data_IF_544798575065
#
_entry.id   IF_544798575065
#
_cell.length_a   1.000
_cell.length_b   1.000
_cell.length_c   1.000
_cell.angle_alpha   90.00
_cell.angle_beta   90.00
_cell.angle_gamma   90.00
#
_symmetry.space_group_name_H-M   'P 1'
#
loop_
_entity.id
_entity.type
_entity.pdbx_description
1 polymer ?
#
# COMPACT_ATOMS: atom_id res chain seq x y z
N UNK A 1 -9.87 1.68 -24.30
CA UNK A 1 -9.23 2.77 -23.30
C UNK A 1 -7.71 2.78 -23.53
N UNK A 2 -7.08 3.54 -23.52
CA UNK A 2 -5.42 3.59 -23.33
C UNK A 2 -4.80 2.68 -22.46
N UNK A 3 -5.21 1.83 -21.60
CA UNK A 3 -3.91 0.53 -20.81
C UNK A 3 -4.31 -0.82 -22.28
N UNK A 4 -5.11 -1.12 -22.93
CA UNK A 4 -5.86 -2.15 -23.38
C UNK A 4 -3.86 -2.29 -24.22
N UNK A 5 -3.27 -1.23 -24.52
CA UNK A 5 -1.99 -1.97 -25.42
C UNK A 5 -1.31 -1.46 -25.21
N UNK A 6 0.26 -2.01 -25.43
CA UNK A 6 1.22 -1.81 -25.10
C UNK A 6 1.65 0.10 -25.38
N UNK A 7 2.61 0.58 -25.01
CA UNK A 7 3.34 1.58 -25.30
C UNK A 7 4.41 1.72 -25.95
N UNK A 8 4.74 0.44 -26.21
CA UNK A 8 6.52 0.18 -26.85
C UNK A 8 6.26 -1.24 -27.26
N UNK A 9 7.12 -1.40 -28.41
CA UNK A 9 7.20 -2.59 -28.99
C UNK A 9 7.51 -4.03 -28.55
N UNK A 10 6.86 -4.37 -28.58
CA UNK A 10 6.54 -5.75 -27.49
C UNK A 10 8.07 -6.76 -28.13
N UNK A 11 8.90 -6.79 -28.96
CA UNK A 11 9.81 -7.15 -29.71
C UNK A 11 10.42 -6.53 -28.41
N UNK A 12 10.59 -5.71 -27.77
CA UNK A 12 11.91 -4.74 -27.39
C UNK A 12 11.22 -4.74 -25.42
N UNK A 13 9.93 -5.39 -24.83
CA UNK A 13 10.08 -5.63 -23.68
C UNK A 13 10.32 -6.91 -22.91
N UNK A 14 10.21 -7.76 -23.84
CA UNK A 14 10.50 -9.37 -22.81
C UNK A 14 9.59 -9.77 -22.60
N UNK A 15 9.20 -11.00 -21.49
CA UNK A 15 8.31 -11.76 -21.70
C UNK A 15 8.02 -11.20 -20.10
N UNK A 16 8.65 -11.28 -19.32
CA UNK A 16 8.65 -10.97 -17.98
C UNK A 16 7.73 -9.52 -17.64
N UNK A 17 8.08 -8.10 -18.60
CA UNK A 17 7.60 -6.90 -18.32
C UNK A 17 5.69 -7.24 -19.28
N UNK A 18 6.31 -7.91 -20.16
CA UNK A 18 4.81 -8.44 -20.77
C UNK A 18 3.99 -9.12 -19.98
N UNK A 19 3.92 -10.27 -19.04
CA UNK A 19 3.36 -10.71 -17.81
C UNK A 19 3.10 -9.84 -16.95
N UNK A 20 4.26 -8.91 -16.59
CA UNK A 20 3.62 -7.82 -15.65
C UNK A 20 2.88 -6.59 -16.02
N UNK A 21 2.73 -6.34 -17.76
CA UNK A 21 1.88 -5.18 -17.63
C UNK A 21 0.19 -6.32 -17.82
N UNK A 22 0.07 -7.26 -18.22
CA UNK A 22 -1.42 -8.00 -18.07
C UNK A 22 -1.60 -8.20 -16.82
N UNK A 23 -0.80 -8.32 -16.30
CA UNK A 23 -1.54 -8.75 -14.88
C UNK A 23 -1.65 -7.17 -14.21
N UNK A 24 -1.40 -5.96 -14.33
CA UNK A 24 -1.08 -4.46 -14.28
C UNK A 24 -2.26 -3.84 -14.55
N UNK A 25 -2.92 -4.77 -16.23
CA UNK A 25 -4.33 -4.05 -16.82
C UNK A 25 -4.92 -5.03 -16.51
N UNK A 26 -5.04 -6.27 -16.07
CA UNK A 26 -6.03 -7.18 -15.18
C UNK A 26 -6.55 -6.83 -14.39
N UNK A 27 -5.77 -6.05 -12.81
CA UNK A 27 -5.98 -5.30 -11.98
C UNK A 27 -6.50 -3.76 -11.69
N UNK A 28 -6.30 -3.33 -12.92
CA UNK A 28 -7.17 -1.91 -13.55
C UNK A 28 -8.50 -2.35 -14.27
N UNK A 29 -8.71 -3.14 -14.96
CA UNK A 29 -10.42 -3.94 -15.34
C UNK A 29 -11.34 -4.05 -13.91
N UNK A 30 -10.65 -4.62 -12.89
CA UNK A 30 -10.75 -5.50 -11.90
C UNK A 30 -11.26 -4.01 -10.92
N UNK A 31 -10.28 -3.29 -10.81
CA UNK A 31 -10.60 -2.19 -10.27
C UNK A 31 -11.71 -1.18 -10.88
N UNK A 32 -11.41 -0.96 -12.34
CA UNK A 32 -12.78 -0.54 -12.82
C UNK A 32 -14.50 -0.90 -12.58
N UNK A 33 -14.32 -2.05 -13.02
CA UNK A 33 -15.57 -2.69 -12.63
C UNK A 33 -16.20 -2.43 -11.23
N UNK A 34 -15.24 -2.53 -10.25
CA UNK A 34 -15.43 -2.64 -8.80
C UNK A 34 -16.11 -0.62 -8.62
N UNK A 35 -15.64 -0.14 -8.92
CA UNK A 35 -16.24 1.52 -9.38
C UNK A 35 -17.58 1.38 -9.96
N UNK A 36 -17.80 0.89 -11.15
CA UNK A 36 -18.79 0.74 -12.13
C UNK A 36 -20.12 0.25 -11.84
N UNK A 37 -19.62 -1.21 -10.51
CA UNK A 37 -20.56 -1.89 -9.77
C UNK A 37 -21.53 -1.02 -8.88
N UNK A 38 -20.41 -0.47 -8.23
CA UNK A 38 -20.74 0.28 -6.87
C UNK A 38 -21.77 1.73 -7.67
N UNK A 39 -21.35 2.18 -7.99
CA UNK A 39 -22.14 3.07 -9.10
C UNK A 39 -23.60 3.07 -9.37
N UNK A 40 -23.48 2.13 -9.79
CA UNK A 40 -24.58 0.81 -10.49
C UNK A 40 -25.63 0.50 -9.54
N UNK A 41 -24.97 -0.07 -8.56
CA UNK A 41 -25.74 -0.92 -7.21
C UNK A 41 -26.38 0.50 -6.57
N UNK A 42 -25.74 1.44 -6.43
CA UNK A 42 -26.29 2.61 -5.78
C UNK A 42 -27.42 3.68 -6.67
N UNK A 43 -27.30 3.57 -7.63
CA UNK A 43 -28.48 3.87 -9.06
C UNK A 43 -29.47 3.35 -9.00
N UNK A 44 -29.60 1.90 -9.19
CA UNK A 44 -30.40 1.16 -9.54
C UNK A 44 -31.72 1.31 -8.72
N UNK A 45 -33.21 1.04 -8.93
CA UNK A 45 -34.61 1.34 -8.39
C UNK A 45 -34.99 0.03 -7.65
N UNK A 46 -34.19 -1.67 -8.58
CA UNK A 46 -34.42 -2.45 -8.67
C UNK A 46 -33.71 -3.21 -7.34
N UNK A 47 -34.24 -4.00 -6.30
CA UNK A 47 -33.44 -4.44 -5.46
C UNK A 47 -32.51 -6.19 -5.84
N UNK A 48 -33.05 -6.86 -6.54
CA UNK A 48 -32.86 -7.65 -7.63
C UNK A 48 -31.65 -7.65 -8.34
N UNK A 49 -31.47 -6.86 -8.87
CA UNK A 49 -30.14 -6.25 -9.83
C UNK A 49 -29.56 -5.66 -8.50
N UNK A 50 -29.67 -5.09 -7.68
CA UNK A 50 -28.80 -4.22 -6.82
C UNK A 50 -28.05 -5.64 -6.44
N UNK A 51 -28.68 -6.86 -5.70
CA UNK A 51 -28.19 -7.84 -4.98
C UNK A 51 -27.16 -8.42 -6.19
N UNK A 52 -27.27 -8.53 -7.36
CA UNK A 52 -26.54 -8.95 -8.24
C UNK A 52 -25.55 -8.41 -8.05
N UNK A 53 -24.96 -7.19 -8.56
CA UNK A 53 -24.40 -5.62 -8.72
C UNK A 53 -23.29 -6.01 -7.83
N UNK A 54 -23.77 -6.17 -6.15
CA UNK A 54 -23.22 -5.98 -4.86
C UNK A 54 -22.19 -7.12 -4.84
N UNK A 55 -23.00 -8.34 -5.42
CA UNK A 55 -22.01 -9.58 -5.14
C UNK A 55 -20.88 -9.56 -6.21
N UNK A 56 -21.22 -9.28 -7.64
CA UNK A 56 -20.47 -9.19 -8.40
C UNK A 56 -18.91 -7.82 -8.14
N UNK A 57 -19.97 -6.93 -7.63
CA UNK A 57 -18.89 -5.91 -7.36
C UNK A 57 -17.58 -6.36 -6.33
N UNK A 58 -18.56 -7.48 -4.68
CA UNK A 58 -17.36 -7.80 -4.37
C UNK A 58 -16.29 -8.65 -4.85
N UNK A 59 -17.31 -10.09 -5.58
CA UNK A 59 -16.09 -10.53 -6.26
C UNK A 59 -14.58 -10.30 -6.99
N UNK A 60 -15.38 -8.94 -7.49
CA UNK A 60 -13.79 -8.21 -8.14
C UNK A 60 -12.88 -8.19 -7.37
N UNK A 61 -13.34 -7.36 -6.15
CA UNK A 61 -12.39 -6.94 -5.38
C UNK A 61 -10.94 -8.74 -4.56
N UNK A 62 -11.83 -9.62 -4.78
CA UNK A 62 -10.77 -11.05 -4.61
C UNK A 62 -10.15 -10.79 -5.78
N UNK A 63 -10.73 -11.02 -6.90
CA UNK A 63 -9.62 -10.55 -8.27
C UNK A 63 -8.80 -9.76 -8.57
N UNK A 64 -9.26 -8.62 -7.95
CA UNK A 64 -8.13 -7.64 -7.82
C UNK A 64 -6.84 -7.94 -6.98
N UNK A 65 -7.29 -8.48 -5.51
CA UNK A 65 -6.27 -8.89 -4.83
C UNK A 65 -5.56 -10.09 -5.19
N UNK A 66 -5.93 -11.02 -5.80
CA UNK A 66 -5.22 -12.07 -6.31
C UNK A 66 -4.34 -11.45 -7.58
N UNK A 67 -4.22 -10.87 -8.40
CA UNK A 67 -3.98 -10.59 -9.38
C UNK A 67 -2.62 -9.15 -8.71
N UNK A 68 -2.87 -8.28 -7.81
CA UNK A 68 -1.84 -7.74 -6.76
C UNK A 68 -1.18 -8.46 -6.20
N UNK A 69 -1.36 -9.39 -5.72
CA UNK A 69 -0.42 -10.82 -4.68
C UNK A 69 0.53 -11.75 -6.02
N UNK A 70 0.09 -11.46 -6.76
CA UNK A 70 0.78 -12.11 -7.49
C UNK A 70 2.37 -10.83 -8.57
N UNK A 71 1.60 -9.84 -8.72
CA UNK A 71 2.56 -8.46 -8.83
C UNK A 71 3.53 -8.27 -7.47
N UNK A 72 2.87 -8.33 -6.87
CA UNK A 72 3.62 -8.52 -4.89
C UNK A 72 5.52 -9.64 -5.55
N UNK A 73 4.71 -10.47 -5.90
CA UNK A 73 5.83 -11.62 -6.06
C UNK A 73 6.70 -11.30 -6.81
N UNK A 74 6.41 -10.57 -8.21
CA UNK A 74 7.02 -10.50 -9.20
C UNK A 74 7.46 -9.29 -9.11
N UNK A 75 7.72 -8.40 -8.10
CA UNK A 75 8.21 -6.88 -8.20
C UNK A 75 8.68 -6.73 -6.81
N UNK A 76 10.23 -6.49 -6.74
CA UNK A 76 10.12 -6.42 -5.21
C UNK A 76 10.29 -5.21 -4.95
N UNK A 77 10.16 -3.79 -5.70
CA UNK A 77 10.10 -2.53 -5.54
C UNK A 77 8.48 -2.19 -4.73
N UNK A 78 7.29 -3.04 -6.00
CA UNK A 78 6.25 -3.18 -5.11
C UNK A 78 5.66 -3.66 -3.86
N UNK A 79 6.81 -4.80 -3.45
CA UNK A 79 6.85 -5.53 -2.64
C UNK A 79 6.84 -5.41 -1.48
N UNK A 80 8.08 -4.06 -1.44
CA UNK A 80 8.50 -3.33 -0.44
C UNK A 80 7.39 -1.91 0.28
N UNK A 81 6.79 -1.31 -1.26
CA UNK A 81 5.75 -0.28 -0.50
C UNK A 81 4.25 -1.21 -0.14
N UNK A 82 4.28 -2.37 -0.67
CA UNK A 82 2.96 -2.85 0.01
C UNK A 82 2.84 -2.96 1.40
N UNK A 83 4.28 -3.70 1.80
CA UNK A 83 4.69 -4.47 2.80
C UNK A 83 5.30 -2.90 4.33
N UNK A 84 5.29 -1.58 3.52
CA UNK A 84 4.95 -0.28 4.19
C UNK A 84 3.91 0.30 4.48
N UNK A 85 2.93 0.19 3.70
CA UNK A 85 1.47 0.95 3.74
C UNK A 85 0.32 0.00 4.42
N UNK A 86 0.32 -1.30 3.32
CA UNK A 86 -0.83 -2.45 3.98
C UNK A 86 -1.02 -2.68 5.30
N UNK A 87 -2.03 -2.71 5.95
CA UNK A 87 -2.41 -3.10 7.26
C UNK A 87 -1.82 -2.23 8.33
N UNK A 88 -1.70 -1.03 8.23
CA UNK A 88 -0.84 -0.35 9.08
C UNK A 88 -2.05 1.23 9.77
N UNK A 89 -2.23 1.55 11.13
CA UNK A 89 -3.06 2.53 11.15
C UNK A 89 -2.63 3.62 11.44
N UNK A 90 -3.30 4.84 11.52
CA UNK A 90 -2.87 6.08 11.51
C UNK A 90 -2.87 6.82 10.23
N UNK A 91 -2.27 8.05 10.02
CA UNK A 91 -2.16 8.87 8.34
C UNK A 91 -1.44 7.97 7.56
N UNK A 92 -1.99 7.66 6.58
CA UNK A 92 -0.91 7.34 5.77
C UNK A 92 0.31 7.54 5.17
N UNK A 93 0.06 9.13 4.79
CA UNK A 93 1.25 10.02 4.66
C UNK A 93 2.34 9.97 5.91
N UNK A 94 1.50 10.07 6.93
CA UNK A 94 2.83 10.32 8.18
C UNK A 94 3.82 8.64 8.59
N UNK A 95 3.15 7.77 7.46
CA UNK A 95 4.06 6.56 7.21
C UNK A 95 5.17 6.71 6.93
N UNK A 96 4.65 7.00 5.22
CA UNK A 96 6.26 7.37 4.40
C UNK A 96 7.02 8.58 4.86
N UNK A 97 6.78 9.85 5.48
CA UNK A 97 7.90 10.39 6.03
C UNK A 97 8.57 9.41 7.22
N UNK A 98 8.11 8.83 7.72
CA UNK A 98 8.99 7.55 8.73
C UNK A 98 9.56 6.39 8.04
N UNK A 99 9.41 6.21 7.06
CA UNK A 99 10.40 5.53 6.18
C UNK A 99 11.45 6.13 5.57
N UNK A 100 11.31 7.61 5.10
CA UNK A 100 12.02 8.52 4.67
C UNK A 100 13.62 9.05 5.72
N UNK A 101 12.82 9.21 6.88
CA UNK A 101 13.53 9.57 7.85
C UNK A 101 14.76 8.18 8.33
N UNK A 102 14.21 6.95 8.43
CA UNK A 102 14.96 5.99 8.39
C UNK A 102 15.98 5.66 7.68
N UNK A 103 15.52 6.09 6.49
CA UNK A 103 16.45 5.23 5.45
C UNK A 103 17.53 6.35 4.89
N UNK A 104 17.77 7.70 5.75
CA UNK A 104 18.91 8.60 5.46
C UNK A 104 20.39 7.78 6.66
N UNK A 105 20.53 7.10 6.84
CA UNK A 105 22.02 6.79 7.57
C UNK A 105 21.75 5.10 7.50
N UNK A 106 22.34 4.82 5.98
CA UNK A 106 22.67 2.84 6.05
C UNK A 106 23.69 2.99 4.82
N UNK A 107 24.61 3.48 5.04
CA UNK A 107 26.08 2.86 4.27
C UNK A 107 27.01 3.18 5.48
N UNK A 108 26.83 2.32 6.73
CA UNK A 108 28.32 2.17 7.60
C UNK A 108 28.64 0.68 7.84
N UNK A 109 29.71 0.43 7.22
CA UNK A 109 30.15 -0.58 7.21
C UNK A 109 30.15 -1.62 9.11
N UNK A 110 29.77 -3.08 8.57
CA UNK A 110 30.16 -4.02 9.42
C UNK A 110 31.53 -3.70 10.40
N UNK A 111 31.11 -3.43 11.39
CA UNK A 111 32.07 -3.23 12.41
C UNK A 111 31.40 -3.77 13.79
N UNK A 112 31.61 -5.38 14.22
CA UNK A 112 31.24 -5.77 15.52
C UNK A 112 32.26 -5.23 16.52
N UNK A 113 31.99 -4.57 17.29
CA UNK A 113 32.70 -4.55 18.68
C UNK A 113 31.36 -4.26 19.81
N UNK A 114 31.20 -5.35 20.34
CA UNK A 114 29.96 -5.59 21.33
C UNK A 114 30.50 -4.62 23.02
N UNK A 115 29.83 -3.38 22.71
CA UNK A 115 29.58 -2.36 23.69
C UNK A 115 28.19 -1.71 23.79
N UNK A 116 27.31 -2.64 25.00
CA UNK A 116 25.95 -2.11 25.43
C UNK A 116 26.14 -0.76 25.81
N UNK A 117 26.09 0.28 24.83
CA UNK A 117 25.91 1.53 25.49
C UNK A 117 24.64 1.97 26.46
N UNK A 118 24.61 1.48 27.84
CA UNK A 118 24.16 1.97 29.03
C UNK A 118 24.83 2.96 29.21
N UNK A 119 23.93 4.13 29.14
CA UNK A 119 25.07 5.25 29.63
C UNK A 119 24.36 6.49 29.52
N UNK A 120 23.04 7.18 30.05
CA UNK A 120 23.13 8.56 30.25
C UNK A 120 21.90 8.59 31.24
N UNK A 121 21.82 8.12 32.54
CA UNK A 121 20.35 8.50 33.65
C UNK A 121 21.35 9.42 34.10
N UNK A 122 20.47 10.54 33.59
CA UNK A 122 21.06 11.85 34.58
C UNK A 122 19.29 12.79 35.14
N UNK A 123 18.99 12.02 36.00
CA UNK A 123 18.15 12.73 37.12
C UNK A 123 17.36 14.08 36.95
N UNK A 124 16.13 13.05 37.69
CA UNK A 124 15.43 13.96 37.54
C UNK A 124 15.20 15.35 39.08
N UNK A 125 14.53 16.26 39.08
CA UNK A 125 14.26 17.35 40.09
C UNK A 125 13.01 17.50 40.00
N UNK A 126 12.22 17.42 40.86
CA UNK A 126 10.19 17.35 40.83
C UNK A 126 10.09 18.88 40.83
N UNK A 127 8.71 18.83 40.67
CA UNK A 127 7.39 20.00 40.89
C UNK A 127 7.26 21.23 41.58
N UNK A 128 6.79 21.86 41.07
CA UNK A 128 6.36 23.05 41.89
C UNK A 128 4.98 22.94 41.50
N UNK A 129 3.71 22.60 42.61
CA UNK A 129 2.00 22.65 42.59
C UNK A 129 1.90 24.40 43.26
N UNK A 130 1.42 25.34 42.85
CA UNK A 130 0.49 26.00 43.32
C UNK A 130 -0.43 26.21 42.60
N UNK A 131 -1.99 25.72 43.82
CA UNK A 131 -3.03 26.19 43.17
C UNK A 131 -3.16 27.51 43.97
N UNK A 132 -4.14 28.57 42.90
CA UNK A 132 -5.19 29.11 43.50
C UNK A 132 -5.99 31.00 43.53
N UNK A 133 -7.21 30.50 42.52
CA UNK A 133 -8.08 31.48 42.57
C UNK A 133 -7.72 33.25 42.26
N UNK A 134 -8.61 33.56 41.24
CA UNK A 134 -9.47 34.05 41.12
C UNK A 134 -10.35 34.67 40.05
#
# INVERSE_FOLDING_TARGET
>A
MSSESLHEDAGKLGPAVIDQHRAIVSLMEELEAVDWYNQRAKATGNPELRAILEHNRDEEKEHAAMALEWLRRSDPTLSKHLKTFLFTQGPITGIEATVEEKGGSGSAGVSDDGSLGIGSLRSAKPAAKVEGAK
#
